data_IF_963842988374
#
_entry.id   IF_963842988374
#
_cell.length_a   1.000
_cell.length_b   1.000
_cell.length_c   1.000
_cell.angle_alpha   90.00
_cell.angle_beta   90.00
_cell.angle_gamma   90.00
#
_symmetry.space_group_name_H-M   'P 1'
#
loop_
_entity.id
_entity.type
_entity.pdbx_description
1 polymer ?
#
# COMPACT_ATOMS: atom_id res chain seq x y z
N UNK A 1 -10.03 25.55 3.50
CA UNK A 1 -8.82 25.44 2.99
C UNK A 1 -8.14 24.14 4.04
N UNK A 2 -7.86 23.16 3.63
CA UNK A 2 -6.84 22.31 4.01
C UNK A 2 -5.64 22.81 4.26
N UNK A 3 -5.18 22.34 5.43
CA UNK A 3 -3.76 22.71 5.34
C UNK A 3 -2.58 21.81 5.50
N UNK A 4 -1.20 21.86 5.88
CA UNK A 4 -0.29 20.72 5.18
C UNK A 4 -0.04 19.24 6.42
N UNK A 5 -1.07 19.82 7.37
CA UNK A 5 -1.13 18.76 8.50
C UNK A 5 -1.99 17.94 8.09
N UNK A 6 -3.30 18.26 7.13
CA UNK A 6 -4.44 17.52 6.65
C UNK A 6 -3.99 16.91 5.77
N UNK A 7 -3.32 17.50 4.71
CA UNK A 7 -2.37 16.34 3.54
C UNK A 7 -1.55 15.51 3.84
N UNK A 8 -0.63 15.86 5.06
CA UNK A 8 -0.14 14.71 5.96
C UNK A 8 -1.46 13.66 6.31
N UNK A 9 -2.02 13.71 6.96
CA UNK A 9 -3.03 13.13 6.98
C UNK A 9 -3.51 12.22 6.34
N UNK A 10 -3.81 12.56 4.94
CA UNK A 10 -4.68 12.06 3.65
C UNK A 10 -3.26 11.01 3.26
N UNK A 11 -2.22 11.25 3.14
CA UNK A 11 -1.03 10.38 2.70
C UNK A 11 -0.92 9.22 3.84
N UNK A 12 -0.81 9.65 4.78
CA UNK A 12 -1.08 8.64 5.86
C UNK A 12 -2.04 7.36 5.98
N UNK A 13 -3.51 8.03 5.62
CA UNK A 13 -4.73 7.59 5.60
C UNK A 13 -4.59 6.78 4.57
N UNK A 14 -4.27 7.01 3.49
CA UNK A 14 -4.14 6.07 2.06
C UNK A 14 -3.34 5.27 1.78
N UNK A 15 -2.33 5.16 3.03
CA UNK A 15 -0.99 4.17 3.11
C UNK A 15 -1.46 2.74 3.78
N UNK A 16 -2.14 3.52 4.77
CA UNK A 16 -2.84 2.89 5.92
C UNK A 16 -3.93 1.33 5.58
N UNK A 17 -5.10 2.32 4.66
CA UNK A 17 -6.05 1.94 4.16
C UNK A 17 -5.53 0.53 2.80
N UNK A 18 -4.47 0.96 2.00
CA UNK A 18 -3.85 0.33 1.27
C UNK A 18 -3.45 -1.18 1.86
N UNK A 19 -2.17 -0.93 3.36
CA UNK A 19 -1.71 -1.63 3.92
C UNK A 19 -2.78 -2.57 4.51
N UNK A 20 -4.09 -2.52 5.01
CA UNK A 20 -5.34 -3.02 5.53
C UNK A 20 -5.71 -4.01 4.70
N UNK A 21 -6.45 -3.68 3.68
CA UNK A 21 -6.46 -3.94 2.20
C UNK A 21 -6.09 -5.22 2.24
N UNK A 22 -4.73 -5.09 1.86
CA UNK A 22 -3.72 -6.24 1.90
C UNK A 22 -3.82 -7.51 2.80
N UNK A 23 -3.59 -6.83 3.87
CA UNK A 23 -3.42 -8.03 4.60
C UNK A 23 -4.55 -8.67 5.23
N UNK A 24 -6.03 -8.43 4.72
CA UNK A 24 -7.11 -8.40 4.94
C UNK A 24 -7.33 -9.53 3.46
N UNK A 25 -6.71 -9.16 2.26
CA UNK A 25 -6.77 -10.01 1.23
C UNK A 25 -6.04 -11.19 1.04
N UNK A 26 -4.87 -11.18 1.42
CA UNK A 26 -3.82 -12.42 1.39
C UNK A 26 -3.71 -13.30 2.66
N UNK A 27 -3.99 -14.38 2.49
CA UNK A 27 -4.44 -15.52 3.21
C UNK A 27 -3.14 -16.75 3.13
N UNK A 28 -1.53 -16.29 2.99
CA UNK A 28 -0.55 -16.85 3.42
C UNK A 28 0.44 -16.36 3.91
N UNK A 29 0.19 -15.19 4.40
CA UNK A 29 1.23 -13.92 4.42
C UNK A 29 1.70 -14.75 6.28
N UNK A 30 3.45 -15.23 6.02
CA UNK A 30 3.45 -15.58 7.50
C UNK A 30 3.54 -14.23 8.72
N UNK A 31 3.52 -14.81 9.74
CA UNK A 31 3.62 -14.29 11.34
C UNK A 31 4.79 -13.84 11.42
N UNK A 32 4.65 -12.14 10.72
CA UNK A 32 6.15 -11.93 10.83
C UNK A 32 6.36 -10.76 12.45
N UNK A 33 7.37 -11.16 13.12
CA UNK A 33 7.54 -10.84 14.84
C UNK A 33 7.91 -9.37 14.89
N UNK A 34 8.33 -8.51 13.95
CA UNK A 34 8.75 -7.09 13.96
C UNK A 34 8.67 -6.63 11.96
N UNK A 35 8.33 -5.26 12.31
CA UNK A 35 8.84 -4.80 10.55
C UNK A 35 7.77 -5.41 9.51
N UNK A 36 6.28 -5.28 10.12
CA UNK A 36 5.23 -5.91 9.43
C UNK A 36 5.17 -5.11 7.81
N UNK A 37 5.32 -3.79 8.20
CA UNK A 37 5.16 -2.60 6.78
C UNK A 37 6.17 -3.64 5.16
N UNK A 38 7.01 -3.81 5.80
CA UNK A 38 8.28 -3.67 4.90
C UNK A 38 8.28 -5.55 4.87
N UNK A 39 7.92 -6.26 5.41
CA UNK A 39 7.81 -7.59 5.24
C UNK A 39 6.58 -8.31 4.45
N UNK A 40 5.61 -7.59 4.49
CA UNK A 40 4.43 -7.43 3.68
C UNK A 40 4.87 -7.19 1.76
N UNK A 41 5.07 -6.30 2.07
CA UNK A 41 6.24 -5.67 0.53
C UNK A 41 6.84 -6.42 -0.21
N UNK A 42 7.87 -7.54 0.92
CA UNK A 42 8.63 -8.29 0.43
C UNK A 42 8.09 -9.59 -0.03
N UNK A 43 7.28 -9.41 0.90
CA UNK A 43 6.15 -11.23 0.66
C UNK A 43 5.37 -11.02 -0.85
N UNK A 44 5.35 -9.78 -0.70
CA UNK A 44 4.35 -9.79 -2.26
C UNK A 44 5.16 -9.12 -3.44
N UNK A 45 6.47 -8.83 -2.86
CA UNK A 45 7.34 -8.58 -4.71
C UNK A 45 8.33 -10.19 -4.75
N UNK A 46 8.35 -10.68 -3.87
CA UNK A 46 8.80 -12.08 -4.02
C UNK A 46 7.90 -13.05 -4.30
N UNK A 47 7.98 -13.70 -5.84
CA UNK A 47 7.00 -14.72 -5.87
C UNK A 47 7.39 -15.69 -5.52
N UNK A 48 8.82 -16.42 -4.86
CA UNK A 48 8.62 -17.56 -4.61
C UNK A 48 8.27 -17.46 -2.56
N UNK A 49 7.76 -16.70 -2.20
CA UNK A 49 7.29 -16.28 -1.33
C UNK A 49 5.68 -16.45 -0.99
N UNK A 50 5.18 -15.62 -1.98
CA UNK A 50 3.90 -15.26 -2.36
C UNK A 50 2.86 -16.47 -3.24
N UNK A 51 3.68 -17.41 -3.33
CA UNK A 51 3.59 -18.75 -4.31
C UNK A 51 2.04 -19.23 -3.89
N UNK A 52 1.48 -19.23 -2.74
CA UNK A 52 0.88 -20.09 -1.92
C UNK A 52 -0.62 -19.23 -2.54
N UNK A 53 -0.25 -18.17 -2.48
CA UNK A 53 -1.95 -17.03 -2.51
C UNK A 53 -2.17 -17.76 -3.28
N UNK A 54 -3.37 -17.46 -3.71
CA UNK A 54 -4.75 -17.72 -4.78
C UNK A 54 -5.01 -16.94 -6.09
N UNK A 55 -3.44 -16.11 -5.65
CA UNK A 55 -3.60 -14.85 -6.71
C UNK A 55 -2.71 -15.14 -8.04
N UNK A 56 -2.54 -13.60 -9.00
CA UNK A 56 -1.79 -13.94 -9.86
C UNK A 56 -0.32 -13.04 -9.40
N UNK A 57 0.65 -13.86 -9.54
CA UNK A 57 1.82 -13.25 -8.80
C UNK A 57 2.86 -12.46 -9.17
N UNK A 58 2.14 -11.71 -11.09
CA UNK A 58 2.47 -10.71 -11.46
C UNK A 58 1.89 -9.70 -11.08
N UNK A 59 0.62 -9.92 -10.75
CA UNK A 59 -0.24 -8.43 -10.15
C UNK A 59 0.42 -8.50 -8.45
N UNK A 60 0.28 -9.53 -7.87
CA UNK A 60 0.65 -9.05 -6.63
C UNK A 60 1.67 -8.32 -6.36
N UNK A 61 2.85 -9.07 -7.29
CA UNK A 61 3.70 -7.62 -7.31
C UNK A 61 3.73 -6.22 -7.86
N UNK A 62 3.21 -5.86 -8.44
CA UNK A 62 2.92 -5.19 -9.09
C UNK A 62 1.81 -3.92 -7.84
N UNK A 63 1.51 -4.70 -7.18
CA UNK A 63 0.67 -4.42 -6.04
C UNK A 63 1.69 -4.05 -4.85
N UNK A 64 2.74 -4.93 -4.71
CA UNK A 64 3.53 -4.45 -3.44
C UNK A 64 4.44 -3.00 -3.96
N UNK A 65 4.77 -3.42 -5.20
CA UNK A 65 5.53 -2.26 -5.71
C UNK A 65 4.32 -0.52 -5.18
N UNK A 66 3.62 -0.74 -5.59
CA UNK A 66 2.64 0.63 -5.09
C UNK A 66 2.30 0.52 -3.99
N UNK A 67 2.43 -0.23 -2.94
CA UNK A 67 2.31 -0.74 -1.60
C UNK A 67 3.48 0.19 -1.09
N UNK A 68 4.62 -0.25 -1.75
CA UNK A 68 6.03 0.54 -1.37
C UNK A 68 6.38 2.02 -1.34
N UNK A 69 6.00 2.42 -2.91
CA UNK A 69 5.50 3.96 -3.34
C UNK A 69 4.82 4.50 -1.89
N UNK A 70 3.77 4.23 -1.68
CA UNK A 70 3.19 4.94 -0.96
C UNK A 70 3.17 4.88 0.83
N UNK A 71 3.85 3.75 1.11
CA UNK A 71 4.55 3.67 2.57
C UNK A 71 5.45 4.58 2.66
N UNK A 72 6.65 5.09 1.58
CA UNK A 72 7.52 5.69 1.45
C UNK A 72 7.09 7.53 1.54
N UNK A 73 6.29 7.93 0.66
CA UNK A 73 5.30 8.56 0.89
C UNK A 73 4.68 9.30 2.42
N UNK A 74 4.65 7.88 2.81
CA UNK A 74 3.54 8.53 4.10
C UNK A 74 5.05 8.36 5.45
N UNK A 75 6.28 7.93 5.02
CA UNK A 75 6.90 7.75 5.68
C UNK A 75 7.66 9.42 6.06
N UNK A 76 7.84 9.99 4.86
CA UNK A 76 7.84 11.84 4.68
C UNK A 76 6.97 12.12 5.15
N UNK A 77 5.18 12.14 5.04
CA UNK A 77 4.38 13.09 5.48
C UNK A 77 4.50 12.43 6.91
N UNK A 78 4.67 11.48 7.59
CA UNK A 78 4.43 11.59 9.38
C UNK A 78 5.94 11.41 10.12
N UNK A 79 6.96 11.61 9.23
CA UNK A 79 8.12 11.82 9.86
C UNK A 79 9.06 12.41 9.75
N UNK A 80 9.09 12.73 8.26
CA UNK A 80 10.17 14.56 7.73
C UNK A 80 9.29 15.62 7.97
N UNK A 81 9.18 16.14 9.03
CA UNK A 81 8.05 16.88 9.62
C UNK A 81 8.88 18.26 8.83
N UNK A 82 10.41 18.27 9.17
CA UNK A 82 11.58 19.60 9.34
C UNK A 82 11.67 19.72 7.79
N UNK A 83 12.10 18.41 7.42
CA UNK A 83 12.64 18.85 5.78
C UNK A 83 11.61 18.57 4.87
N UNK A 84 10.88 17.81 4.70
CA UNK A 84 10.12 18.18 3.55
C UNK A 84 8.84 18.78 3.71
N UNK A 85 8.16 19.52 2.73
CA UNK A 85 6.57 20.25 2.88
C UNK A 85 5.59 19.25 1.68
N UNK A 86 4.26 19.05 2.57
CA UNK A 86 3.73 18.69 1.95
C UNK A 86 2.70 19.05 1.15
N UNK A 87 2.39 18.98 -0.27
CA UNK A 87 1.33 19.77 -0.82
C UNK A 87 0.08 18.96 -0.79
N UNK A 88 -1.22 20.04 -1.36
CA UNK A 88 -2.04 19.69 -2.18
C UNK A 88 -2.54 17.92 -2.89
N UNK A 89 -1.64 18.68 -3.73
CA UNK A 89 -1.09 17.63 -5.22
C UNK A 89 -0.49 16.39 -5.13
N UNK A 90 0.28 16.22 -3.92
CA UNK A 90 0.84 15.10 -3.55
C UNK A 90 0.03 14.05 -2.32
N UNK A 91 -1.19 15.14 -1.37
CA UNK A 91 -2.25 14.43 -1.06
C UNK A 91 -3.23 13.84 -1.94
N UNK A 92 -3.86 13.94 -2.70
CA UNK A 92 -4.28 13.80 -4.05
C UNK A 92 -3.81 12.63 -4.98
N UNK A 93 -2.65 13.04 -5.40
CA UNK A 93 -1.74 11.67 -5.99
C UNK A 93 -1.65 10.42 -4.81
N UNK A 94 -1.62 10.83 -3.62
CA UNK A 94 -1.76 9.80 -2.91
C UNK A 94 -3.09 8.91 -2.77
N UNK A 95 -4.23 9.56 -2.46
CA UNK A 95 -5.19 9.46 -2.74
C UNK A 95 -5.75 8.08 -4.08
N UNK A 96 -5.70 9.03 -5.42
CA UNK A 96 -5.92 8.95 -6.84
C UNK A 96 -5.05 7.23 -6.60
N UNK A 97 -3.81 7.13 -6.36
CA UNK A 97 -3.50 5.81 -6.04
C UNK A 97 -3.85 4.63 -5.25
N UNK A 98 -4.01 5.19 -4.18
CA UNK A 98 -5.38 4.13 -3.23
C UNK A 98 -6.49 3.99 -3.92
N UNK A 99 -7.13 4.77 -4.42
CA UNK A 99 -8.45 4.83 -5.22
C UNK A 99 -7.93 3.19 -6.37
N UNK A 100 -6.54 3.86 -7.41
CA UNK A 100 -6.38 2.62 -8.05
C UNK A 100 -6.05 1.46 -7.86
N UNK A 101 -5.25 1.03 -6.58
CA UNK A 101 -4.81 0.52 -5.90
C UNK A 101 -6.29 -0.55 -5.40
N UNK A 102 -6.83 0.46 -4.83
CA UNK A 102 -8.74 -0.82 -4.65
C UNK A 102 -9.04 -1.30 -5.71
N UNK A 103 -9.11 -0.71 -7.12
CA UNK A 103 -9.72 -1.38 -8.14
C UNK A 103 -8.95 -2.71 -8.58
N UNK A 104 -7.76 -2.15 -8.71
CA UNK A 104 -6.79 -3.69 -8.45
C UNK A 104 -7.10 -4.52 -8.16
N UNK A 105 -7.35 -4.45 -6.84
CA UNK A 105 -7.80 -5.45 -5.72
C UNK A 105 -9.08 -6.53 -5.89
N UNK A 106 -9.77 -5.23 -6.69
CA UNK A 106 -11.39 -5.63 -6.65
C UNK A 106 -11.04 -6.89 -8.08
N UNK A 107 -10.68 -6.15 -9.20
CA UNK A 107 -10.46 -7.14 -10.34
C UNK A 107 -9.54 -8.52 -9.77
N UNK A 108 -8.55 -8.09 -9.46
CA UNK A 108 -7.68 -9.42 -8.81
C UNK A 108 -8.76 -10.85 -7.89
N UNK A 109 -9.75 -10.35 -6.79
CA UNK A 109 -10.41 -11.11 -6.53
C UNK A 109 -11.44 -11.53 -6.89
N UNK A 110 -11.93 -10.69 -8.03
CA UNK A 110 -12.92 -11.20 -8.99
C UNK A 110 -12.52 -12.36 -9.91
N UNK A 111 -11.31 -12.27 -10.31
CA UNK A 111 -10.58 -13.13 -10.97
C UNK A 111 -10.33 -14.59 -10.02
N UNK A 112 -10.15 -14.59 -9.22
CA UNK A 112 -10.28 -15.61 -8.22
C UNK A 112 -11.56 -16.65 -8.21
N UNK A 113 -12.56 -15.84 -8.52
CA UNK A 113 -13.86 -16.48 -8.37
C UNK A 113 -14.69 -17.21 -9.44
N UNK A 114 -13.76 -17.30 -10.67
CA UNK A 114 -14.05 -18.05 -12.07
C UNK A 114 -13.28 -19.03 -11.53
#
# INVERSE_FOLDING_TARGET
MADEASWRSAISRAYYSMYHETMASLTCVPKYSSNHHGNLIGYMTTPAECKGEPYDSRTMRLLGYNLKQLRDARNEADYHIADISVSKEMAETAIASAELYFSKWTALKSAKAS
#
